data_IF_190616114501
#
_entry.id   IF_190616114501
#
_cell.length_a   1.000
_cell.length_b   1.000
_cell.length_c   1.000
_cell.angle_alpha   90.00
_cell.angle_beta   90.00
_cell.angle_gamma   90.00
#
_symmetry.space_group_name_H-M   'P 1'
#
loop_
_entity.id
_entity.type
_entity.pdbx_description
1 polymer ?
#
# COMPACT_ATOMS: atom_id res chain seq x y z
N UNK A 1 -29.38 13.05 -27.70
CA UNK A 1 -28.53 11.84 -26.76
C UNK A 1 -27.95 12.65 -25.39
N UNK A 2 -28.69 12.56 -24.23
CA UNK A 2 -27.30 13.72 -23.25
C UNK A 2 -26.09 13.03 -23.33
N UNK A 3 -25.27 14.12 -23.24
CA UNK A 3 -23.80 13.99 -22.91
C UNK A 3 -23.36 13.24 -22.12
N UNK A 4 -22.85 11.54 -21.87
CA UNK A 4 -22.27 11.00 -21.60
C UNK A 4 -21.35 11.68 -20.43
N UNK A 5 -21.27 11.46 -19.24
CA UNK A 5 -20.33 11.78 -18.15
C UNK A 5 -19.07 11.17 -17.79
N UNK A 6 -18.02 11.81 -18.20
CA UNK A 6 -16.40 11.19 -17.94
C UNK A 6 -16.33 11.16 -16.89
N UNK A 7 -15.49 9.86 -16.72
CA UNK A 7 -14.51 9.74 -15.17
C UNK A 7 -13.06 9.98 -14.77
N UNK A 8 -13.00 10.66 -13.60
CA UNK A 8 -11.25 10.87 -13.29
C UNK A 8 -10.70 9.80 -12.73
N UNK A 9 -9.65 9.35 -13.22
CA UNK A 9 -9.07 8.05 -12.18
C UNK A 9 -7.72 8.77 -11.92
N UNK A 10 -7.50 8.61 -10.52
CA UNK A 10 -5.98 8.96 -10.41
C UNK A 10 -5.45 7.83 -8.98
N UNK A 11 -4.14 7.81 -9.30
CA UNK A 11 -3.08 7.22 -8.15
C UNK A 11 -2.06 7.88 -7.01
N UNK A 12 -2.47 7.91 -5.83
CA UNK A 12 -1.88 8.80 -4.78
C UNK A 12 -1.08 8.22 -3.95
N UNK A 13 -0.24 8.55 -3.41
CA UNK A 13 0.66 8.66 -2.37
C UNK A 13 1.93 7.22 -2.96
N UNK A 14 1.98 6.70 -2.14
CA UNK A 14 3.37 5.13 -2.00
C UNK A 14 2.67 4.26 -2.68
N UNK A 15 3.28 3.63 -4.02
CA UNK A 15 2.94 2.67 -4.92
C UNK A 15 2.78 1.42 -4.58
N UNK A 16 1.93 0.41 -5.14
CA UNK A 16 2.32 -1.39 -4.44
C UNK A 16 2.29 -1.93 -5.61
N UNK A 17 2.86 -2.96 -5.13
CA UNK A 17 2.45 -4.20 -6.56
C UNK A 17 1.57 -4.13 -7.49
N UNK A 18 0.30 -4.43 -6.91
CA UNK A 18 -0.98 -3.88 -7.19
C UNK A 18 -1.80 -2.98 -7.42
N UNK A 19 -1.67 -1.71 -7.09
CA UNK A 19 -1.74 -1.13 -7.50
C UNK A 19 -3.17 -0.41 -8.74
N UNK A 20 -1.85 -0.90 -9.85
CA UNK A 20 -2.48 -1.15 -11.45
C UNK A 20 -3.52 -2.34 -11.69
N UNK A 21 -3.61 -3.07 -10.87
CA UNK A 21 -4.69 -4.32 -11.03
C UNK A 21 -6.09 -3.12 -10.32
N UNK A 22 -6.03 -2.67 -9.59
CA UNK A 22 -7.29 -1.61 -8.86
C UNK A 22 -7.76 -0.63 -10.50
N UNK A 23 -6.72 -0.30 -11.28
CA UNK A 23 -6.43 0.59 -12.19
C UNK A 23 -7.57 -0.34 -13.53
N UNK A 24 -6.64 -1.23 -13.69
CA UNK A 24 -7.28 -2.34 -14.87
C UNK A 24 -8.87 -2.49 -14.50
N UNK A 25 -9.02 -2.75 -13.02
CA UNK A 25 -10.70 -2.74 -12.50
C UNK A 25 -11.43 -1.96 -13.02
N UNK A 26 -11.05 -0.66 -12.55
CA UNK A 26 -11.49 0.71 -13.14
C UNK A 26 -12.03 0.96 -14.27
N UNK A 27 -11.00 1.16 -15.37
CA UNK A 27 -11.09 1.04 -16.75
C UNK A 27 -11.47 0.51 -17.43
N UNK A 28 -11.42 -1.20 -17.37
CA UNK A 28 -12.26 -2.28 -17.84
C UNK A 28 -13.45 -2.03 -18.08
N UNK A 29 -13.93 -1.76 -16.06
CA UNK A 29 -15.35 -2.06 -15.68
C UNK A 29 -15.71 -0.94 -16.69
N UNK A 30 -15.86 0.38 -16.48
CA UNK A 30 -16.20 1.71 -17.12
C UNK A 30 -16.10 1.30 -18.55
N UNK A 31 -15.07 0.77 -19.23
CA UNK A 31 -15.55 0.80 -20.76
C UNK A 31 -16.69 -0.29 -21.04
N UNK A 32 -17.36 -1.50 -20.07
CA UNK A 32 -18.52 -2.31 -20.07
C UNK A 32 -19.11 -1.43 -20.34
N UNK A 33 -19.60 -0.54 -19.18
CA UNK A 33 -20.99 0.56 -19.51
C UNK A 33 -20.95 2.15 -19.79
N UNK A 34 -20.22 1.93 -21.36
CA UNK A 34 -20.13 2.77 -22.36
C UNK A 34 -21.28 3.59 -22.81
N UNK A 35 -22.73 2.93 -21.99
CA UNK A 35 -23.75 3.63 -22.24
C UNK A 35 -24.07 4.67 -21.03
N UNK A 36 -23.58 4.67 -19.79
CA UNK A 36 -23.56 4.98 -18.39
C UNK A 36 -22.15 6.50 -18.40
N UNK A 37 -20.75 5.65 -18.34
CA UNK A 37 -19.74 6.26 -18.53
C UNK A 37 -18.81 6.71 -20.28
N UNK A 38 -18.47 8.05 -20.27
CA UNK A 38 -18.09 8.26 -21.74
C UNK A 38 -16.86 7.27 -21.67
N UNK A 39 -15.58 8.38 -21.00
CA UNK A 39 -13.99 8.39 -21.00
C UNK A 39 -14.03 7.76 -20.05
N UNK A 40 -12.58 7.36 -19.44
CA UNK A 40 -12.07 7.09 -18.12
C UNK A 40 -11.02 8.29 -18.55
N UNK A 41 -10.54 9.43 -17.85
CA UNK A 41 -9.14 10.19 -17.90
C UNK A 41 -8.53 9.69 -16.65
N UNK A 42 -7.02 9.30 -17.00
CA UNK A 42 -6.43 9.55 -15.91
C UNK A 42 -5.79 10.33 -15.68
N UNK A 43 -5.50 10.92 -14.08
CA UNK A 43 -4.42 12.01 -14.14
C UNK A 43 -3.05 11.86 -13.97
N UNK A 44 -2.49 12.80 -14.79
CA UNK A 44 -0.88 12.90 -14.64
C UNK A 44 -0.32 12.58 -13.55
N UNK A 45 0.27 11.68 -12.68
CA UNK A 45 0.75 12.31 -11.39
C UNK A 45 -0.05 12.68 -10.58
N UNK A 46 -1.34 11.32 -10.52
CA UNK A 46 -2.50 11.75 -9.38
C UNK A 46 -3.52 13.29 -9.50
N UNK A 47 -3.80 13.67 -8.67
CA UNK A 47 -4.51 15.16 -8.54
C UNK A 47 -3.35 15.92 -9.31
N UNK A 48 -2.63 16.40 -8.92
CA UNK A 48 -1.57 17.12 -9.73
C UNK A 48 -2.01 16.97 -11.33
N UNK A 49 -2.60 15.78 -11.87
CA UNK A 49 -3.01 15.98 -13.45
C UNK A 49 -4.26 16.57 -13.02
N UNK A 50 -5.05 16.59 -12.48
CA UNK A 50 -6.20 17.58 -12.37
C UNK A 50 -6.17 18.83 -11.82
N UNK A 51 -5.39 19.40 -11.32
CA UNK A 51 -5.08 21.00 -11.02
C UNK A 51 -4.59 21.07 -12.76
N UNK A 52 -3.55 21.11 -13.02
CA UNK A 52 -2.41 21.28 -14.35
C UNK A 52 -3.41 20.93 -15.26
N UNK A 53 -4.38 19.92 -15.12
CA UNK A 53 -5.35 19.89 -16.56
C UNK A 53 -4.21 18.70 -17.65
N UNK A 54 -3.56 17.94 -16.99
CA UNK A 54 -3.09 17.06 -17.33
C UNK A 54 -3.31 15.50 -16.97
N UNK A 55 -4.31 15.02 -17.99
CA UNK A 55 -5.12 14.45 -18.06
C UNK A 55 -4.66 13.23 -19.56
N UNK A 56 -4.91 11.74 -19.10
CA UNK A 56 -4.12 10.94 -20.08
C UNK A 56 -5.67 10.19 -20.83
N UNK A 57 -6.05 10.46 -21.65
CA UNK A 57 -7.29 9.60 -22.77
C UNK A 57 -6.70 7.81 -22.93
N UNK A 58 -7.27 7.39 -21.54
CA UNK A 58 -7.25 5.82 -21.06
C UNK A 58 -7.87 4.74 -22.13
N UNK A 59 -8.90 5.75 -23.07
CA UNK A 59 -9.34 4.73 -24.25
C UNK A 59 -8.80 4.57 -25.40
N UNK A 60 -7.62 5.35 -25.50
CA UNK A 60 -6.40 5.46 -26.57
C UNK A 60 -5.74 4.22 -26.40
N UNK A 61 -5.77 3.55 -25.40
CA UNK A 61 -5.12 2.39 -24.86
C UNK A 61 -5.83 1.30 -25.43
N UNK A 62 -5.29 -0.22 -25.69
CA UNK A 62 -6.03 -1.25 -26.18
C UNK A 62 -5.99 -1.91 -25.13
N UNK A 63 -7.34 -3.38 -25.49
CA UNK A 63 -7.93 -3.96 -24.27
C UNK A 63 -6.42 -4.33 -23.43
N UNK A 64 -5.78 -5.26 -24.61
CA UNK A 64 -4.30 -5.96 -24.02
C UNK A 64 -3.47 -5.31 -22.88
N UNK A 65 -3.07 -3.98 -23.20
CA UNK A 65 -2.52 -2.75 -22.62
C UNK A 65 -3.13 -2.55 -21.38
N UNK A 66 -4.54 -2.63 -21.44
CA UNK A 66 -5.52 -2.40 -19.76
C UNK A 66 -5.42 -3.47 -19.13
N UNK A 67 -5.24 -4.62 -19.98
CA UNK A 67 -5.57 -5.75 -19.19
C UNK A 67 -3.84 -6.23 -18.36
N UNK A 68 -2.84 -5.72 -18.61
CA UNK A 68 -1.59 -6.15 -18.63
C UNK A 68 -1.00 -5.38 -17.20
N UNK A 69 -2.23 -4.15 -17.00
CA UNK A 69 -1.91 -3.30 -16.19
C UNK A 69 -1.99 -3.96 -14.24
N UNK A 70 -3.22 -5.31 -14.29
CA UNK A 70 -3.01 -6.25 -13.55
C UNK A 70 -1.65 -6.92 -13.32
N UNK A 71 -0.54 -7.26 -14.45
CA UNK A 71 0.78 -7.52 -13.93
C UNK A 71 1.70 -6.50 -13.62
N UNK A 72 1.54 -5.45 -13.85
CA UNK A 72 2.52 -4.24 -13.69
C UNK A 72 2.44 -3.54 -12.41
N UNK A 73 3.99 -3.58 -11.70
CA UNK A 73 4.17 -2.91 -10.55
C UNK A 73 4.15 -1.22 -10.38
N UNK A 74 3.96 -0.46 -9.78
CA UNK A 74 3.74 0.97 -9.67
C UNK A 74 2.52 1.59 -10.08
N UNK A 75 2.93 2.64 -10.29
CA UNK A 75 1.50 3.53 -10.81
C UNK A 75 1.70 4.42 -12.32
N UNK A 76 1.16 3.27 -13.09
CA UNK A 76 0.91 3.37 -14.59
C UNK A 76 0.82 5.20 -15.12
N UNK A 77 0.41 5.86 -14.18
CA UNK A 77 0.00 7.04 -14.88
C UNK A 77 0.66 8.33 -13.77
N UNK A 78 1.50 7.57 -12.99
CA UNK A 78 2.31 8.08 -12.22
C UNK A 78 1.27 8.58 -11.06
N UNK A 79 2.04 8.96 -9.80
CA UNK A 79 1.50 9.31 -8.21
C UNK A 79 2.25 10.38 -7.59
N UNK A 80 1.18 10.74 -6.96
CA UNK A 80 2.04 11.80 -5.89
C UNK A 80 1.81 12.01 -4.60
N UNK A 81 2.38 12.44 -4.00
CA UNK A 81 2.43 12.95 -2.05
C UNK A 81 1.91 14.49 -2.41
N UNK A 82 0.81 14.57 -2.64
CA UNK A 82 -0.15 16.09 -2.56
C UNK A 82 -1.48 15.86 -1.69
N UNK A 83 -1.43 16.60 -0.70
CA UNK A 83 -2.70 16.51 -0.05
C UNK A 83 -3.11 17.63 -0.21
N UNK A 84 -4.61 17.80 -0.53
CA UNK A 84 -5.12 19.15 -1.05
C UNK A 84 -5.30 19.80 0.82
N UNK A 85 -5.15 21.25 1.02
CA UNK A 85 -5.83 21.53 2.14
C UNK A 85 -6.95 21.72 2.62
N UNK A 86 -7.64 22.16 3.65
CA UNK A 86 -8.98 22.63 4.02
C UNK A 86 -9.47 23.46 2.52
N UNK A 87 -10.93 22.94 2.72
CA UNK A 87 -11.71 24.12 1.56
C UNK A 87 -11.83 25.79 1.70
N UNK A 88 -11.34 26.05 3.11
CA UNK A 88 -11.14 27.16 3.41
C UNK A 88 -9.92 28.05 3.41
N UNK A 89 -8.73 27.56 3.58
CA UNK A 89 -7.35 27.43 2.90
C UNK A 89 -6.77 27.59 1.62
N UNK A 90 -7.35 26.53 1.47
CA UNK A 90 -7.35 26.93 -0.35
C UNK A 90 -8.11 26.74 -1.40
N UNK A 91 -8.75 27.96 -1.84
CA UNK A 91 -10.31 27.37 -2.43
C UNK A 91 -9.72 28.04 -3.87
N UNK A 92 -8.60 28.42 -4.50
CA UNK A 92 -8.18 28.16 -5.99
C UNK A 92 -7.95 27.13 -6.22
N UNK A 93 -7.38 25.74 -5.30
CA UNK A 93 -7.63 24.98 -5.95
C UNK A 93 -8.58 24.27 -6.39
N UNK A 94 -9.09 23.85 -5.48
CA UNK A 94 -10.56 23.80 -5.61
C UNK A 94 -11.65 24.27 -7.01
N UNK A 95 -11.82 25.58 -6.45
CA UNK A 95 -12.25 25.70 -7.53
C UNK A 95 -11.75 25.00 -9.32
N UNK A 96 -9.74 25.83 -9.30
CA UNK A 96 -9.52 24.79 -10.38
C UNK A 96 -9.92 23.60 -11.26
N UNK A 97 -10.03 22.64 -9.91
CA UNK A 97 -10.69 21.22 -9.43
C UNK A 97 -11.84 21.55 -10.57
N UNK A 98 -12.54 21.80 -9.97
CA UNK A 98 -14.03 21.94 -10.56
C UNK A 98 -13.85 22.54 -12.12
N UNK A 99 -13.55 23.71 -12.09
CA UNK A 99 -13.46 24.01 -13.52
C UNK A 99 -12.52 23.23 -14.99
N UNK A 100 -11.72 22.26 -14.16
CA UNK A 100 -11.16 21.12 -15.19
C UNK A 100 -12.09 20.11 -14.99
N UNK A 101 -12.94 19.83 -14.58
CA UNK A 101 -13.92 18.72 -14.42
C UNK A 101 -14.98 19.14 -14.90
N UNK A 102 -15.66 20.42 -15.02
CA UNK A 102 -16.57 20.65 -16.14
C UNK A 102 -16.62 20.89 -17.31
N UNK A 103 -14.87 21.63 -17.64
CA UNK A 103 -14.41 21.44 -18.97
C UNK A 103 -14.34 20.25 -19.67
N UNK A 104 -14.30 19.31 -19.08
CA UNK A 104 -13.67 17.64 -19.85
C UNK A 104 -15.18 16.44 -18.98
N UNK A 105 -16.55 17.46 -18.84
CA UNK A 105 -17.76 17.00 -18.30
C UNK A 105 -17.29 15.51 -17.97
N UNK A 106 -16.13 15.43 -16.47
CA UNK A 106 -16.18 15.24 -15.32
C UNK A 106 -17.36 14.75 -14.57
N UNK A 107 -17.88 13.96 -14.21
CA UNK A 107 -18.68 13.56 -12.84
C UNK A 107 -18.34 12.28 -11.89
N UNK A 108 -17.78 11.80 -12.39
CA UNK A 108 -16.94 10.39 -11.72
C UNK A 108 -15.53 10.65 -11.22
N UNK A 109 -15.44 10.35 -9.89
CA UNK A 109 -13.97 10.79 -9.47
C UNK A 109 -13.89 9.41 -8.60
N UNK A 110 -12.43 9.06 -9.24
CA UNK A 110 -12.08 7.71 -8.31
C UNK A 110 -10.77 8.00 -7.70
N UNK A 111 -10.34 7.76 -7.18
CA UNK A 111 -8.87 8.02 -6.00
C UNK A 111 -8.17 6.84 -5.54
N UNK A 112 -7.64 6.33 -6.19
CA UNK A 112 -6.78 5.09 -5.58
C UNK A 112 -5.11 5.76 -4.81
N UNK A 113 -5.73 5.08 -3.09
CA UNK A 113 -4.74 5.93 -2.44
C UNK A 113 -4.57 5.42 -0.97
N UNK A 114 -4.14 5.94 -0.03
CA UNK A 114 -3.94 5.28 1.60
C UNK A 114 -5.49 6.42 2.25
N UNK A 115 -4.73 6.97 3.18
CA UNK A 115 -5.73 7.40 4.20
C UNK A 115 -5.93 9.08 4.25
N UNK A 116 -4.66 9.85 3.03
CA UNK A 116 -4.68 11.04 3.20
C UNK A 116 -5.87 11.26 1.79
N UNK A 117 -5.70 9.96 0.88
CA UNK A 117 -6.65 9.97 -0.36
C UNK A 117 -7.87 10.27 -0.27
N UNK A 118 -8.32 9.40 1.11
CA UNK A 118 -9.59 8.93 1.41
C UNK A 118 -10.02 10.29 1.79
N UNK A 119 -9.47 11.44 2.36
CA UNK A 119 -9.38 12.49 2.98
C UNK A 119 -9.87 13.62 1.75
N UNK A 120 -8.87 13.24 0.73
CA UNK A 120 -8.83 14.28 -0.21
C UNK A 120 -10.62 13.81 -1.52
N UNK A 121 -10.94 12.78 -1.35
CA UNK A 121 -12.12 11.71 -2.11
C UNK A 121 -13.13 12.61 -1.47
N UNK A 122 -13.19 12.61 0.05
CA UNK A 122 -13.91 12.84 1.17
C UNK A 122 -14.63 14.62 0.74
N UNK A 123 -13.01 15.08 1.26
CA UNK A 123 -13.38 16.98 0.30
C UNK A 123 -13.61 17.22 -1.07
N UNK A 124 -13.30 16.33 -1.81
CA UNK A 124 -14.26 16.76 -3.88
C UNK A 124 -15.45 16.23 -3.18
N UNK A 125 -16.34 15.22 -2.71
CA UNK A 125 -17.63 15.42 -2.29
C UNK A 125 -18.24 16.06 -1.72
N UNK A 126 -17.74 16.54 -0.79
CA UNK A 126 -18.00 18.08 0.29
C UNK A 126 -17.78 19.11 -0.73
N UNK A 127 -16.88 19.31 -1.60
CA UNK A 127 -16.83 20.86 -2.37
C UNK A 127 -18.02 20.40 -4.00
N UNK A 128 -18.24 18.98 -4.23
CA UNK A 128 -19.62 18.69 -5.40
C UNK A 128 -20.95 19.10 -4.89
N UNK A 129 -21.36 19.46 -3.47
CA UNK A 129 -22.43 19.50 -2.88
C UNK A 129 -21.95 21.09 -2.65
N UNK A 130 -21.17 21.98 -1.74
CA UNK A 130 -20.87 23.45 -2.29
C UNK A 130 -21.26 24.30 -3.75
N UNK A 131 -20.77 23.32 -4.54
CA UNK A 131 -20.78 24.08 -6.11
C UNK A 131 -22.29 23.85 -7.22
N UNK A 132 -22.64 23.03 -6.25
CA UNK A 132 -24.21 22.02 -7.25
C UNK A 132 -22.99 21.17 -8.50
N UNK A 133 -21.86 21.55 -8.58
CA UNK A 133 -21.31 20.53 -9.84
C UNK A 133 -21.25 18.81 -9.56
N UNK A 134 -22.25 17.94 -10.00
CA UNK A 134 -22.55 16.99 -9.76
C UNK A 134 -21.24 16.02 -9.79
N UNK A 135 -20.52 15.74 -9.04
CA UNK A 135 -19.24 14.50 -8.86
C UNK A 135 -19.51 13.11 -7.74
N UNK A 136 -19.47 12.49 -7.91
CA UNK A 136 -19.54 10.50 -7.48
C UNK A 136 -17.87 10.75 -7.05
N UNK A 137 -17.46 10.57 -5.86
CA UNK A 137 -16.40 10.34 -5.51
C UNK A 137 -16.14 9.40 -4.48
N UNK A 138 -15.65 8.30 -5.00
CA UNK A 138 -15.12 7.04 -4.83
C UNK A 138 -14.22 6.74 -4.27
N UNK A 139 -13.17 6.29 -3.32
CA UNK A 139 -12.15 6.16 -2.61
C UNK A 139 -11.50 4.65 -3.10
N UNK A 140 -10.58 4.66 -3.50
CA UNK A 140 -9.94 2.44 -3.87
C UNK A 140 -9.02 2.63 -2.91
N UNK A 141 -9.12 1.44 -2.27
CA UNK A 141 -8.40 1.25 -0.97
C UNK A 141 -6.78 1.11 -1.54
N UNK A 142 -6.16 1.64 -1.36
CA UNK A 142 -4.46 1.23 -1.39
C UNK A 142 -3.25 1.46 -0.32
N UNK A 143 -2.83 0.59 0.31
CA UNK A 143 -1.80 1.03 1.37
C UNK A 143 -0.81 -0.65 1.33
N UNK A 144 0.66 -0.45 1.52
CA UNK A 144 1.18 -1.90 2.11
C UNK A 144 0.62 -1.99 3.42
N UNK A 145 0.93 -0.60 4.23
CA UNK A 145 0.84 -0.33 5.66
C UNK A 145 -0.41 -0.68 6.55
N UNK A 146 -1.44 -1.53 5.74
CA UNK A 146 -2.25 -2.46 6.35
C UNK A 146 -3.12 -1.49 6.77
N UNK A 147 -3.65 0.07 6.85
CA UNK A 147 -3.72 1.06 8.24
C UNK A 147 -5.22 1.38 7.84
N UNK A 148 -5.65 1.17 6.57
CA UNK A 148 -7.26 1.73 6.54
C UNK A 148 -8.36 1.07 7.26
N UNK A 149 -8.94 1.95 8.21
CA UNK A 149 -10.17 1.11 9.01
C UNK A 149 -11.40 0.83 7.68
N UNK A 150 -12.10 0.21 8.59
CA UNK A 150 -13.52 -1.07 8.26
C UNK A 150 -13.51 -1.88 7.39
N UNK A 151 -11.87 -1.58 6.46
CA UNK A 151 -11.53 -2.88 6.00
C UNK A 151 -10.67 -3.93 6.65
N UNK A 152 -10.95 -5.58 5.95
CA UNK A 152 -10.22 -6.45 6.44
C UNK A 152 -8.90 -6.20 6.31
N UNK A 153 -8.15 -5.92 4.95
CA UNK A 153 -6.72 -5.59 4.41
C UNK A 153 -6.84 -4.76 3.37
N UNK A 154 -5.84 -4.10 2.90
CA UNK A 154 -5.81 -3.35 2.57
C UNK A 154 -5.17 -3.98 0.89
N UNK A 155 -5.21 -3.42 -0.23
CA UNK A 155 -5.12 -3.93 -1.50
C UNK A 155 -3.12 -3.70 -1.86
N UNK A 156 -2.32 -4.14 -1.71
CA UNK A 156 -0.87 -3.77 -1.43
C UNK A 156 -0.51 -4.45 -0.26
N UNK A 157 -1.31 -5.01 0.58
CA UNK A 157 -0.19 -5.68 1.95
C UNK A 157 -0.17 -7.10 2.17
N UNK A 158 -1.57 -7.62 1.58
CA UNK A 158 -1.09 -9.21 0.63
C UNK A 158 0.28 -9.09 0.06
N UNK A 159 0.68 -8.85 -1.08
CA UNK A 159 1.72 -9.04 -1.51
C UNK A 159 3.51 -8.72 -0.75
N UNK A 160 3.18 -7.22 0.03
CA UNK A 160 4.35 -7.14 0.92
C UNK A 160 4.98 -8.06 1.80
N UNK A 161 3.46 -8.66 2.60
CA UNK A 161 3.43 -9.67 3.34
C UNK A 161 4.49 -11.05 2.85
N UNK A 162 3.84 -11.31 2.10
CA UNK A 162 4.28 -12.69 1.03
C UNK A 162 5.68 -12.18 1.09
N UNK A 163 6.35 -10.91 0.66
CA UNK A 163 7.73 -10.10 -0.27
C UNK A 163 8.18 -10.89 1.40
N UNK A 164 8.07 -10.08 2.35
CA UNK A 164 8.80 -9.93 3.56
C UNK A 164 9.10 -11.47 4.66
N UNK A 165 7.96 -12.29 4.07
CA UNK A 165 7.84 -13.88 4.61
C UNK A 165 8.52 -14.43 3.99
N UNK A 166 8.86 -14.37 2.79
CA UNK A 166 9.61 -15.48 1.97
C UNK A 166 11.36 -14.87 1.89
N UNK A 167 11.44 -13.49 1.98
CA UNK A 167 12.94 -12.74 2.23
C UNK A 167 13.67 -13.12 3.87
N UNK A 168 12.55 -13.03 4.51
CA UNK A 168 13.03 -13.65 5.68
C UNK A 168 13.56 -14.50 6.08
N UNK A 169 12.77 -15.77 5.32
CA UNK A 169 13.05 -17.25 5.59
C UNK A 169 14.35 -17.56 4.51
N UNK A 170 14.24 -17.21 3.17
CA UNK A 170 15.36 -17.49 2.65
C UNK A 170 16.95 -16.68 3.21
N UNK A 171 17.00 -15.34 3.78
CA UNK A 171 17.76 -14.94 4.57
C UNK A 171 18.12 -15.69 5.64
N UNK A 172 17.22 -16.21 6.23
CA UNK A 172 17.55 -16.86 7.83
C UNK A 172 18.44 -18.53 7.25
N UNK A 173 17.62 -19.19 5.88
CA UNK A 173 18.66 -19.87 5.82
C UNK A 173 20.00 -19.96 5.05
N UNK A 174 20.15 -18.92 4.86
CA UNK A 174 21.87 -18.39 3.87
C UNK A 174 22.07 -17.89 5.94
N UNK A 175 21.41 -17.75 6.33
CA UNK A 175 22.44 -17.23 7.55
C UNK A 175 22.77 -18.64 8.74
N UNK A 176 21.96 -19.48 8.50
CA UNK A 176 21.98 -21.08 9.23
C UNK A 176 22.84 -21.75 8.72
N UNK A 177 22.95 -21.79 7.13
CA UNK A 177 24.03 -22.66 6.50
C UNK A 177 25.52 -22.13 6.79
N UNK A 178 26.16 -21.00 7.77
CA UNK A 178 27.11 -20.57 7.66
C UNK A 178 27.37 -19.96 9.51
N UNK A 179 26.41 -20.11 10.14
CA UNK A 179 25.99 -19.61 11.67
C UNK A 179 27.50 -20.25 12.25
N UNK A 180 27.90 -21.66 12.07
CA UNK A 180 29.03 -22.60 13.48
C UNK A 180 30.38 -21.43 13.00
N UNK A 181 30.32 -20.47 11.98
CA UNK A 181 32.15 -20.45 11.85
C UNK A 181 31.59 -18.69 11.70
N UNK A 182 30.78 -18.31 11.27
CA UNK A 182 30.44 -16.96 10.75
C UNK A 182 29.31 -15.46 10.91
N UNK A 183 28.64 -15.79 10.44
CA UNK A 183 27.53 -14.57 10.70
C UNK A 183 26.40 -15.27 11.85
N UNK A 184 26.24 -14.68 12.82
CA UNK A 184 25.05 -15.25 13.71
C UNK A 184 23.67 -14.76 13.83
N UNK A 185 23.26 -13.12 13.38
CA UNK A 185 22.80 -12.45 12.93
C UNK A 185 22.04 -11.92 11.96
N UNK A 186 21.01 -11.90 10.89
CA UNK A 186 20.72 -11.36 10.14
C UNK A 186 19.08 -10.01 10.41
N UNK A 187 19.49 -8.80 10.23
CA UNK A 187 18.55 -8.29 10.56
C UNK A 187 17.73 -7.36 9.16
N UNK A 188 16.14 -7.30 9.19
CA UNK A 188 15.45 -6.77 8.35
C UNK A 188 14.60 -5.56 8.29
N UNK A 189 15.16 -4.65 8.05
CA UNK A 189 14.43 -3.24 8.22
C UNK A 189 12.92 -3.63 7.36
N UNK A 190 11.92 -3.24 7.40
CA UNK A 190 10.75 -2.93 7.12
C UNK A 190 10.08 -2.12 6.75
N UNK A 191 9.42 -1.31 5.99
CA UNK A 191 7.86 -0.38 6.48
C UNK A 191 7.29 -0.58 7.30
N UNK A 192 6.44 0.77 7.69
CA UNK A 192 5.21 0.67 9.09
C UNK A 192 5.74 1.24 9.64
N UNK A 193 5.58 2.43 10.22
CA UNK A 193 5.86 3.72 10.96
C UNK A 193 4.73 3.74 12.34
N UNK A 194 3.24 3.14 11.95
CA UNK A 194 2.57 3.34 13.09
C UNK A 194 2.32 2.20 13.60
N UNK A 195 2.48 1.10 12.92
CA UNK A 195 1.27 -0.50 12.86
C UNK A 195 2.13 -1.22 12.24
N UNK A 196 2.36 -2.33 13.02
CA UNK A 196 3.76 -3.59 12.94
C UNK A 196 2.93 -4.34 11.74
N UNK A 197 2.36 -4.18 11.29
CA UNK A 197 1.58 -5.29 10.30
C UNK A 197 2.70 -5.71 9.23
N UNK A 198 3.35 -5.48 9.26
CA UNK A 198 4.60 -5.34 7.77
C UNK A 198 5.55 -6.27 8.32
N UNK A 199 5.84 -5.69 9.35
CA UNK A 199 7.10 -6.51 10.72
C UNK A 199 6.17 -8.07 10.63
N UNK A 200 4.96 -8.23 11.25
CA UNK A 200 4.08 -9.20 11.52
C UNK A 200 4.23 -10.22 10.48
N UNK A 201 4.45 -9.93 9.58
CA UNK A 201 4.45 -10.82 8.47
C UNK A 201 5.92 -11.62 8.29
N UNK A 202 7.19 -11.09 8.86
CA UNK A 202 8.51 -11.52 8.93
C UNK A 202 7.81 -12.66 9.88
N UNK A 203 7.59 -13.07 10.85
CA UNK A 203 6.97 -14.25 11.80
C UNK A 203 6.42 -15.36 11.14
N UNK A 204 5.69 -15.11 9.70
CA UNK A 204 5.40 -16.18 9.36
C UNK A 204 6.43 -16.94 7.59
N UNK A 205 7.89 -16.35 8.12
CA UNK A 205 8.94 -16.83 7.64
C UNK A 205 9.37 -18.51 8.03
N UNK A 206 8.52 -18.70 9.82
CA UNK A 206 8.81 -19.64 10.45
C UNK A 206 7.49 -20.76 10.90
N UNK A 207 7.19 -22.09 10.55
CA UNK A 207 6.13 -22.81 10.80
C UNK A 207 6.66 -24.14 11.52
N UNK A 208 5.48 -24.90 11.99
CA UNK A 208 5.90 -26.22 12.44
C UNK A 208 6.89 -27.01 11.95
N UNK A 209 6.87 -27.54 10.51
CA UNK A 209 8.08 -27.71 9.62
C UNK A 209 9.30 -27.24 9.13
N UNK A 210 9.48 -25.95 9.50
CA UNK A 210 10.99 -25.30 9.09
C UNK A 210 10.70 -23.94 10.66
N UNK A 211 11.30 -24.75 11.70
CA UNK A 211 11.08 -23.68 13.13
C UNK A 211 12.89 -22.68 12.59
N UNK A 212 12.80 -21.39 12.42
CA UNK A 212 12.73 -20.26 12.17
C UNK A 212 13.31 -19.21 13.75
N UNK A 213 14.16 -19.20 14.27
CA UNK A 213 14.34 -18.14 15.00
C UNK A 213 14.14 -17.01 14.90
N UNK A 214 13.09 -16.06 14.74
CA UNK A 214 12.69 -14.43 14.12
C UNK A 214 12.49 -13.98 15.75
N UNK A 215 13.11 -12.83 15.86
CA UNK A 215 12.86 -11.74 16.66
C UNK A 215 11.68 -10.62 16.26
N UNK A 216 11.05 -10.18 15.98
CA UNK A 216 9.96 -8.75 15.65
C UNK A 216 9.85 -7.74 16.45
N UNK A 217 10.58 -6.67 15.92
CA UNK A 217 10.69 -5.33 16.72
C UNK A 217 9.34 -4.68 15.44
N UNK A 218 8.43 -4.52 17.05
CA UNK A 218 7.21 -3.68 16.81
C UNK A 218 6.74 -2.46 16.90
N UNK A 219 6.40 -1.43 16.41
CA UNK A 219 6.09 -0.03 16.61
C UNK A 219 5.05 0.26 18.02
N UNK A 220 4.34 -1.04 17.82
CA UNK A 220 3.51 -0.77 19.12
C UNK A 220 4.01 -1.10 20.74
N UNK A 221 5.27 -1.97 20.45
CA UNK A 221 5.87 -2.65 21.70
C UNK A 221 7.02 -1.46 21.80
N UNK A 222 7.19 -0.91 22.64
CA UNK A 222 8.12 0.25 23.22
C UNK A 222 9.37 -0.69 23.22
N UNK A 223 10.73 -0.33 22.77
CA UNK A 223 11.89 -1.01 22.48
C UNK A 223 12.42 -1.29 23.83
N UNK A 224 12.93 -2.26 24.22
CA UNK A 224 13.56 -2.63 25.55
C UNK A 224 15.33 -3.33 25.21
N UNK A 225 15.81 -2.85 25.41
CA UNK A 225 17.56 -3.36 24.78
C UNK A 225 18.13 -4.61 25.40
N UNK A 226 17.21 -4.72 26.80
CA UNK A 226 17.83 -5.94 27.81
C UNK A 226 17.15 -7.15 27.42
N UNK A 227 15.61 -6.71 27.24
CA UNK A 227 14.84 -8.11 26.63
C UNK A 227 15.24 -8.13 25.27
N UNK A 228 15.58 -7.61 24.58
CA UNK A 228 16.06 -7.66 22.72
C UNK A 228 16.95 -9.10 23.33
N UNK A 229 18.30 -8.35 23.40
CA UNK A 229 19.12 -8.96 23.71
C UNK A 229 19.36 -10.18 24.19
N UNK A 230 18.42 -10.48 25.47
CA UNK A 230 18.42 -11.32 25.66
C UNK A 230 17.68 -12.50 25.23
N UNK A 231 16.61 -12.21 24.07
CA UNK A 231 15.79 -12.87 22.97
C UNK A 231 16.87 -13.30 21.94
N UNK A 232 17.57 -12.15 21.58
CA UNK A 232 18.73 -12.88 20.69
C UNK A 232 19.99 -14.05 20.67
N UNK A 233 20.13 -13.49 22.34
CA UNK A 233 21.20 -14.56 22.99
C UNK A 233 20.19 -16.26 22.73
N UNK A 234 19.46 -16.06 23.39
CA UNK A 234 18.65 -17.33 23.72
C UNK A 234 18.50 -17.90 21.90
N UNK A 235 18.03 -17.45 21.42
CA UNK A 235 17.86 -17.56 20.04
C UNK A 235 19.07 -18.19 19.31
N UNK A 236 20.37 -17.64 19.09
CA UNK A 236 21.96 -17.90 18.91
C UNK A 236 22.21 -19.22 20.30
N UNK A 237 22.24 -19.68 21.27
CA UNK A 237 22.13 -20.23 21.75
C UNK A 237 21.78 -21.66 21.61
N UNK A 238 19.89 -21.51 21.06
CA UNK A 238 19.58 -22.83 20.94
C UNK A 238 19.67 -23.22 19.41
N UNK A 239 19.57 -22.46 18.42
CA UNK A 239 19.39 -22.57 16.94
C UNK A 239 20.92 -22.11 16.14
N UNK A 240 21.93 -21.74 16.95
CA UNK A 240 23.09 -21.19 16.55
C UNK A 240 22.84 -19.82 15.57
N UNK A 241 22.05 -19.11 15.78
CA UNK A 241 21.84 -17.91 14.62
C UNK A 241 20.25 -17.45 14.94
N UNK A 242 20.00 -16.08 14.81
CA UNK A 242 18.54 -15.46 14.72
C UNK A 242 18.59 -14.08 13.63
N UNK A 243 17.21 -14.81 13.10
CA UNK A 243 16.66 -13.50 12.31
C UNK A 243 16.14 -12.32 13.28
N UNK A 244 16.46 -10.94 12.95
CA UNK A 244 15.75 -9.83 12.88
C UNK A 244 14.96 -9.04 12.53
N UNK A 245 13.51 -8.97 12.22
CA UNK A 245 12.91 -8.30 11.22
C UNK A 245 12.34 -7.35 12.15
N UNK A 246 12.93 -5.89 11.79
CA UNK A 246 12.84 -4.61 12.61
C UNK A 246 11.59 -3.61 11.71
N UNK A 247 10.66 -2.91 12.46
CA UNK A 247 10.25 -1.88 11.48
C UNK A 247 10.60 -0.52 11.47
N UNK A 248 10.67 0.51 11.23
CA UNK A 248 11.45 1.49 10.74
C UNK A 248 10.49 2.34 11.92
N UNK A 249 9.41 1.90 12.58
CA UNK A 249 8.45 2.81 13.43
C UNK A 249 8.88 2.21 14.85
N UNK A 250 9.82 2.05 14.86
CA UNK A 250 10.14 1.37 16.18
C UNK A 250 10.39 2.18 17.41
N UNK A 251 10.11 2.25 18.50
CA UNK A 251 10.12 3.56 19.34
C UNK A 251 10.82 3.05 20.67
N UNK A 252 12.02 4.04 20.99
CA UNK A 252 12.50 3.57 22.34
C UNK A 252 11.60 4.06 23.67
N UNK A 253 12.33 3.77 24.97
CA UNK A 253 11.76 4.11 25.87
C UNK A 253 10.84 5.42 26.02
N UNK A 254 11.17 6.59 25.69
CA UNK A 254 10.97 7.22 26.00
C UNK A 254 9.57 8.32 24.87
N UNK A 255 9.56 7.02 23.90
CA UNK A 255 8.26 7.09 22.80
C UNK A 255 9.20 8.12 21.71
N UNK A 256 10.40 7.93 21.71
CA UNK A 256 11.20 9.06 20.06
C UNK A 256 11.16 7.53 19.37
N UNK A 257 11.19 7.62 17.92
CA UNK A 257 11.66 6.76 16.95
C UNK A 257 13.07 6.07 17.18
N UNK A 258 13.18 4.96 16.70
CA UNK A 258 15.03 4.74 17.80
C UNK A 258 16.06 5.16 16.39
N UNK A 259 15.18 5.29 15.22
CA UNK A 259 16.17 6.19 14.25
C UNK A 259 15.79 7.14 13.51
N UNK A 260 15.05 8.26 14.62
CA UNK A 260 14.91 9.70 13.83
C UNK A 260 15.75 10.18 13.34
N UNK A 261 16.04 10.54 12.26
CA UNK A 261 16.19 11.57 11.39
C UNK A 261 16.50 12.69 11.46
N UNK A 262 15.48 13.34 11.95
CA UNK A 262 15.32 14.99 12.20
C UNK A 262 14.79 15.44 11.13
N UNK A 263 14.54 14.87 9.84
CA UNK A 263 14.14 15.32 8.70
C UNK A 263 12.28 15.02 8.40
N UNK A 264 11.85 15.94 7.91
CA UNK A 264 10.36 15.17 7.37
C UNK A 264 10.10 15.01 5.94
N UNK A 265 9.12 14.26 5.83
CA UNK A 265 8.57 13.90 4.42
C UNK A 265 7.25 15.08 3.61
N UNK A 266 7.03 15.34 2.32
CA UNK A 266 6.58 15.68 1.87
C UNK A 266 5.07 16.13 2.39
N UNK A 267 4.85 15.07 3.61
CA UNK A 267 2.88 15.08 4.18
C UNK A 267 3.76 15.76 5.69
N UNK A 268 4.94 16.02 6.02
CA UNK A 268 5.11 16.58 7.24
C UNK A 268 5.38 15.39 8.43
N UNK A 269 5.22 14.24 7.88
CA UNK A 269 5.75 13.41 8.93
C UNK A 269 7.41 13.53 9.04
N UNK A 270 8.18 12.63 10.50
CA UNK A 270 9.19 12.36 10.34
C UNK A 270 9.50 11.23 9.32
N UNK A 271 11.02 11.60 8.60
CA UNK A 271 11.71 10.84 8.00
C UNK A 271 12.44 9.77 8.17
N UNK A 272 11.99 8.31 8.79
CA UNK A 272 12.44 6.69 9.30
C UNK A 272 13.01 6.32 8.28
N UNK A 273 14.17 5.41 8.70
CA UNK A 273 14.93 5.34 7.86
C UNK A 273 16.36 5.03 8.50
N UNK A 274 17.14 4.05 8.85
CA UNK A 274 18.41 3.26 9.20
C UNK A 274 18.24 2.73 10.44
N UNK A 275 17.36 2.02 10.92
CA UNK A 275 16.93 1.23 12.37
C UNK A 275 17.39 -0.24 12.56
N UNK A 276 17.71 -0.47 11.28
CA UNK A 276 18.92 -2.05 11.08
C UNK A 276 20.33 -1.38 11.29
N UNK A 277 20.77 -0.74 10.85
CA UNK A 277 22.48 -0.20 11.82
C UNK A 277 22.25 0.46 13.00
N UNK A 278 21.49 0.53 13.90
CA UNK A 278 21.21 1.05 15.09
C UNK A 278 20.67 -0.26 15.80
N UNK A 279 20.21 -1.05 15.39
CA UNK A 279 20.13 -2.42 16.42
C UNK A 279 21.45 -3.30 15.82
N UNK A 280 21.83 -3.15 14.65
CA UNK A 280 23.12 -3.97 14.46
C UNK A 280 24.07 -3.06 15.32
N UNK A 281 24.34 -2.00 15.71
CA UNK A 281 25.26 -1.59 16.71
C UNK A 281 24.88 -2.05 18.34
N UNK A 282 23.50 -2.34 18.45
CA UNK A 282 23.05 -2.92 20.13
C UNK A 282 23.94 -4.11 20.24
N UNK A 283 23.72 -4.85 19.00
CA UNK A 283 23.80 -6.41 19.19
C UNK A 283 25.54 -6.77 19.15
N UNK A 284 26.12 -5.73 18.68
CA UNK A 284 27.43 -5.58 18.21
C UNK A 284 27.84 -5.08 19.64
N UNK A 285 27.51 -4.47 20.42
CA UNK A 285 28.18 -3.52 21.45
C UNK A 285 27.94 -4.92 22.87
N UNK A 286 26.45 -5.82 22.56
CA UNK A 286 26.21 -6.35 23.77
C UNK A 286 26.70 -7.46 23.29
N UNK A 287 26.85 -8.21 22.22
CA UNK A 287 27.07 -9.61 21.93
C UNK A 287 28.17 -9.77 21.59
N UNK A 288 28.98 -9.15 20.98
CA UNK A 288 30.03 -9.03 19.81
C UNK A 288 30.48 -10.00 18.58
N UNK A 289 28.77 -10.66 18.33
CA UNK A 289 28.83 -11.62 17.14
C UNK A 289 28.87 -11.08 15.76
N UNK A 290 28.98 -11.55 14.77
CA UNK A 290 28.89 -11.22 13.02
C UNK A 290 27.45 -11.40 12.90
N UNK A 291 27.11 -10.09 12.32
CA UNK A 291 25.67 -9.45 11.68
C UNK A 291 26.21 -9.45 10.47
N UNK A 292 24.87 -9.27 9.60
CA UNK A 292 24.71 -8.10 8.13
C UNK A 292 23.08 -7.55 8.32
N UNK A 293 22.83 -7.08 7.69
CA UNK A 293 21.23 -6.47 7.48
C UNK A 293 20.88 -5.90 6.25
N UNK A 294 19.83 -5.62 5.83
CA UNK A 294 19.65 -5.08 4.84
C UNK A 294 18.28 -4.00 5.00
N UNK A 295 17.91 -3.01 4.02
CA UNK A 295 16.85 -2.16 4.00
C UNK A 295 15.79 -2.96 3.08
N UNK A 296 14.45 -3.39 3.24
CA UNK A 296 13.82 -3.69 2.15
C UNK A 296 12.86 -2.64 1.40
N UNK A 297 12.69 -1.35 1.59
CA UNK A 297 12.51 -0.01 1.28
C UNK A 297 11.68 -0.25 0.32
N UNK A 298 11.87 0.76 -0.88
CA UNK A 298 10.57 0.12 -1.79
C UNK A 298 10.83 -0.95 -2.75
N UNK A 299 12.01 -2.40 -2.14
CA UNK A 299 11.81 -3.72 -2.91
C UNK A 299 10.55 -4.14 -2.46
N UNK A 300 9.95 -3.87 -1.03
CA UNK A 300 9.03 -4.65 -0.59
C UNK A 300 7.68 -4.23 -1.12
N UNK A 301 7.36 -3.35 -1.48
CA UNK A 301 6.15 -2.63 -2.05
C UNK A 301 6.37 -2.77 -3.39
N UNK A 302 7.39 -2.72 -4.27
CA UNK A 302 7.51 -2.82 -6.07
C UNK A 302 7.65 -4.06 -6.59
N UNK A 303 7.60 -5.31 -5.82
CA UNK A 303 8.15 -6.82 -5.67
C UNK A 303 6.40 -7.61 -6.33
N UNK A 304 6.76 -7.39 -7.66
CA UNK A 304 5.18 -7.69 -8.66
C UNK A 304 5.52 -9.68 -8.82
N UNK A 305 6.74 -9.65 -8.94
CA UNK A 305 7.12 -10.93 -9.39
C UNK A 305 7.00 -12.12 -8.22
N UNK A 306 6.53 -11.42 -6.50
CA UNK A 306 5.97 -12.16 -5.91
C UNK A 306 4.49 -11.79 -5.46
N UNK A 307 3.98 -11.16 -5.69
CA UNK A 307 2.95 -10.99 -5.62
C UNK A 307 1.75 -12.08 -5.09
N UNK A 308 1.10 -11.62 -4.12
CA UNK A 308 0.00 -12.37 -3.84
C UNK A 308 -1.33 -12.58 -4.86
N UNK A 309 -1.41 -13.90 -5.39
CA UNK A 309 -2.51 -14.19 -6.32
C UNK A 309 -4.27 -13.20 -5.42
N UNK A 310 -3.97 -13.92 -4.12
CA UNK A 310 -5.32 -13.27 -3.38
C UNK A 310 -5.49 -11.57 -3.41
N UNK A 311 -4.19 -10.84 -3.26
CA UNK A 311 -3.75 -9.55 -3.27
C UNK A 311 -4.24 -8.87 -4.49
N UNK A 312 -3.87 -9.54 -5.69
CA UNK A 312 -4.25 -9.06 -6.98
C UNK A 312 -6.04 -9.03 -7.37
N UNK A 313 -6.09 -9.85 -6.94
CA UNK A 313 -7.27 -10.60 -7.17
C UNK A 313 -8.55 -9.59 -6.60
N UNK A 314 -8.04 -9.31 -4.91
CA UNK A 314 -8.82 -7.96 -4.20
C UNK A 314 -8.77 -7.20 -4.76
N UNK A 315 -7.42 -6.03 -5.02
CA UNK A 315 -7.24 -5.07 -5.49
C UNK A 315 -7.99 -4.74 -6.86
N UNK A 316 -8.06 -5.39 -7.99
CA UNK A 316 -8.84 -5.41 -9.37
C UNK A 316 -10.45 -5.32 -9.01
N UNK A 317 -10.93 -6.42 -7.79
CA UNK A 317 -12.29 -6.55 -7.24
C UNK A 317 -12.89 -5.15 -6.70
N UNK A 318 -11.69 -4.27 -6.34
CA UNK A 318 -12.15 -3.27 -5.52
C UNK A 318 -11.82 -1.93 -6.83
N UNK A 319 -11.35 -1.89 -7.61
CA UNK A 319 -11.58 -1.05 -8.78
C UNK A 319 -12.84 -1.23 -9.57
N UNK A 320 -13.70 -2.45 -9.29
CA UNK A 320 -14.35 -2.81 -9.93
C UNK A 320 -15.81 -2.28 -9.73
N UNK A 321 -15.73 -2.79 -8.37
CA UNK A 321 -16.92 -2.27 -7.27
C UNK A 321 -16.60 -0.87 -7.15
N UNK A 322 -15.83 -0.06 -7.19
CA UNK A 322 -15.63 1.27 -7.53
C UNK A 322 -16.64 2.56 -8.22
N UNK A 323 -16.40 1.42 -9.81
CA UNK A 323 -17.19 1.52 -10.74
C UNK A 323 -18.54 1.24 -10.21
N UNK A 324 -18.94 0.50 -10.23
CA UNK A 324 -20.27 0.10 -9.89
C UNK A 324 -21.10 0.66 -8.78
N UNK A 325 -20.58 0.75 -7.39
CA UNK A 325 -21.08 1.88 -6.76
C UNK A 325 -21.26 3.11 -7.03
N UNK A 326 -20.41 3.85 -8.37
CA UNK A 326 -20.68 5.28 -8.65
C UNK A 326 -21.89 5.12 -9.58
N UNK A 327 -22.26 4.18 -10.53
CA UNK A 327 -23.31 3.96 -11.03
C UNK A 327 -24.12 4.02 -10.77
N UNK A 328 -24.34 2.83 -9.41
CA UNK A 328 -25.44 2.58 -8.18
C UNK A 328 -25.81 4.12 -7.44
N UNK A 329 -25.01 5.25 -8.04
CA UNK A 329 -25.78 6.64 -7.30
C UNK A 329 -25.05 6.69 -6.00
N UNK A 330 -24.02 5.99 -5.33
CA UNK A 330 -23.03 6.14 -4.14
C UNK A 330 -21.98 6.91 -4.76
N UNK A 331 -21.68 8.40 -3.58
CA UNK A 331 -20.80 8.94 -3.27
C UNK A 331 -20.22 9.07 -1.88
N UNK A 332 -19.21 9.63 -1.91
CA UNK A 332 -18.37 9.61 -0.25
C UNK A 332 -17.89 8.00 0.38
N UNK A 333 -17.54 7.26 -0.72
CA UNK A 333 -17.94 6.09 0.18
C UNK A 333 -16.50 5.42 -0.68
N UNK A 334 -15.81 4.12 0.33
CA UNK A 334 -14.80 3.23 -0.14
C UNK A 334 -15.23 1.65 -0.48
N UNK A 335 -15.21 0.96 -1.81
CA UNK A 335 -14.91 -0.55 -1.62
C UNK A 335 -14.17 -1.13 -0.28
N UNK A 336 -15.18 -1.87 0.34
CA UNK A 336 -14.20 -2.67 1.58
C UNK A 336 -14.23 -3.97 1.65
N UNK A 337 -12.46 -4.77 1.62
CA UNK A 337 -12.95 -6.14 2.04
C UNK A 337 -13.53 -6.41 2.99
N UNK A 338 -14.27 -7.31 2.72
CA UNK A 338 -14.86 -7.86 4.33
C UNK A 338 -14.94 -9.45 4.09
N UNK A 339 -14.27 -9.82 5.26
CA UNK A 339 -13.64 -11.48 5.39
C UNK A 339 -14.69 -11.85 5.69
N UNK A 340 -15.68 -13.10 5.29
CA UNK A 340 -16.45 -13.74 5.82
C UNK A 340 -16.13 -15.12 6.48
N UNK A 341 -14.82 -15.79 5.75
CA UNK A 341 -14.78 -16.78 6.70
C UNK A 341 -12.68 -17.34 6.66
N UNK A 342 -12.70 -17.50 7.48
CA UNK A 342 -11.14 -18.37 7.77
C UNK A 342 -10.79 -19.39 6.69
N UNK A 343 -11.48 -20.17 7.71
CA UNK A 343 -11.60 -22.01 6.66
C UNK A 343 -12.26 -22.34 6.12
N UNK A 344 -12.61 -21.92 4.75
CA UNK A 344 -11.86 -21.83 3.35
C UNK A 344 -11.68 -20.58 3.63
N UNK A 345 -11.09 -19.73 3.54
CA UNK A 345 -10.81 -18.00 3.14
C UNK A 345 -12.08 -17.75 2.23
N UNK A 346 -12.82 -16.80 2.53
CA UNK A 346 -13.69 -15.96 1.94
C UNK A 346 -13.52 -14.26 1.78
N UNK A 347 -13.74 -13.65 1.10
CA UNK A 347 -14.17 -12.62 1.30
C UNK A 347 -15.19 -12.00 0.25
N UNK A 348 -15.86 -10.89 0.26
CA UNK A 348 -16.78 -10.10 -0.45
C UNK A 348 -16.28 -8.92 -0.47
N UNK A 349 -16.41 -7.83 -1.58
CA UNK A 349 -16.58 -6.36 -1.36
C UNK A 349 -18.14 -5.89 -0.40
N UNK A 350 -17.39 -4.92 0.43
CA UNK A 350 -18.79 -4.32 1.13
C UNK A 350 -17.94 -2.48 0.98
N UNK A 351 -19.20 -1.84 1.43
CA UNK A 351 -19.21 -0.52 1.61
C UNK A 351 -18.59 0.42 2.24
N UNK A 352 -17.69 1.28 2.76
CA UNK A 352 -17.53 1.96 4.11
C UNK A 352 -17.80 3.50 3.46
N UNK A 353 -18.51 4.10 4.54
CA UNK A 353 -18.64 5.44 4.40
C UNK A 353 -16.82 6.22 4.61
N UNK A 354 -16.68 7.67 4.01
CA UNK A 354 -15.59 7.74 3.86
C UNK A 354 -15.44 8.77 5.40
N UNK A 355 -16.01 9.27 6.04
CA UNK A 355 -16.28 9.87 7.01
C UNK A 355 -16.03 8.94 8.51
N UNK A 356 -15.57 7.49 7.96
CA UNK A 356 -15.42 6.68 8.93
C UNK A 356 -13.62 6.13 8.52
N UNK A 357 -12.90 6.45 7.53
CA UNK A 357 -11.73 6.14 6.75
C UNK A 357 -11.10 7.47 6.83
N UNK A 358 -11.41 8.49 6.27
CA UNK A 358 -10.85 9.74 5.94
C UNK A 358 -9.50 9.59 7.60
N UNK A 359 -8.73 10.28 7.64
CA UNK A 359 -8.09 10.44 8.82
C UNK A 359 -7.95 9.63 10.29
N UNK A 360 -7.84 8.15 9.95
CA UNK A 360 -8.24 7.19 10.88
C UNK A 360 -7.05 6.37 10.26
N UNK A 361 -6.56 5.67 11.40
CA UNK A 361 -5.83 4.31 11.61
C UNK A 361 -5.77 3.07 11.62
N UNK A 362 -5.85 2.08 11.32
CA UNK A 362 -5.90 0.21 12.03
C UNK A 362 -5.09 0.19 12.23
N UNK A 363 -4.75 0.16 13.77
CA UNK A 363 -3.81 -0.50 14.70
C UNK A 363 -4.08 -1.89 13.92
N UNK A 364 -2.13 -2.35 14.30
CA UNK A 364 -2.48 -4.11 14.34
C UNK A 364 -2.81 -4.28 16.03
N UNK A 365 -4.03 -4.92 16.22
CA UNK A 365 -4.28 -5.81 17.33
C UNK A 365 -2.98 -6.68 18.24
N UNK A 366 -3.52 -5.92 19.52
CA UNK A 366 -2.00 -6.40 20.55
C UNK A 366 -2.36 -7.89 20.78
N UNK A 367 -3.16 -8.70 20.65
CA UNK A 367 -3.71 -9.78 20.77
C UNK A 367 -2.62 -10.96 19.32
N UNK A 368 -2.27 -10.17 18.85
CA UNK A 368 -1.42 -10.47 17.70
C UNK A 368 -0.05 -10.70 17.99
N UNK A 369 0.13 -10.09 19.26
CA UNK A 369 1.73 -10.44 19.28
C UNK A 369 1.89 -11.11 20.60
N UNK A 370 2.61 -11.94 20.36
CA UNK A 370 3.22 -12.56 21.11
C UNK A 370 3.59 -12.47 22.78
N UNK A 371 3.38 -12.41 23.69
CA UNK A 371 3.53 -12.29 25.39
C UNK A 371 4.87 -11.66 25.53
N UNK A 372 5.54 -12.06 24.83
CA UNK A 372 7.46 -11.92 25.06
C UNK A 372 7.92 -10.59 24.47
N UNK A 373 6.93 -10.26 22.85
CA UNK A 373 6.78 -8.92 22.80
C UNK A 373 7.24 -9.19 21.55
N UNK A 374 8.10 -10.75 20.84
CA UNK A 374 8.96 -10.65 19.75
C UNK A 374 8.45 -11.51 19.00
N UNK A 375 7.47 -11.60 18.64
CA UNK A 375 6.42 -12.85 17.60
C UNK A 375 5.30 -12.46 17.73
N UNK A 376 4.53 -13.55 16.75
CA UNK A 376 3.39 -13.45 16.32
C UNK A 376 2.79 -14.56 17.06
N UNK A 377 0.90 -14.40 17.48
CA UNK A 377 0.25 -15.37 17.35
C UNK A 377 -0.42 -16.33 16.61
N UNK A 378 -1.23 -17.34 16.74
CA UNK A 378 -1.68 -17.90 15.66
C UNK A 378 -2.89 -17.84 15.34
N UNK A 379 -3.42 -16.46 16.04
CA UNK A 379 -4.52 -15.79 15.47
C UNK A 379 -3.73 -14.54 14.54
N UNK A 380 -2.64 -14.36 15.04
CA UNK A 380 -1.66 -13.46 13.48
C UNK A 380 -1.83 -14.44 12.54
N UNK A 381 -1.07 -15.38 12.30
CA UNK A 381 -0.86 -16.64 11.50
C UNK A 381 -2.05 -16.62 10.50
N UNK A 382 -2.94 -16.79 11.15
CA UNK A 382 -4.35 -17.13 10.40
C UNK A 382 -5.11 -16.04 9.78
N UNK A 383 -4.54 -14.68 10.15
CA UNK A 383 -5.35 -13.59 9.49
C UNK A 383 -4.01 -13.41 8.05
N UNK A 384 -2.66 -13.53 8.34
CA UNK A 384 -2.05 -13.36 7.37
C UNK A 384 -1.94 -14.37 6.34
N UNK A 385 -2.11 -15.69 6.97
CA UNK A 385 -1.77 -17.02 5.82
C UNK A 385 -2.30 -16.51 4.45
N UNK A 386 -4.18 -16.32 4.40
CA UNK A 386 -4.49 -16.35 3.19
C UNK A 386 -4.35 -14.74 2.15
N UNK A 387 -4.15 -14.25 2.67
CA UNK A 387 -3.05 -12.73 2.15
C UNK A 387 -2.59 -13.03 1.29
N UNK A 388 -1.33 -13.79 1.39
CA UNK A 388 -0.23 -14.34 1.29
C UNK A 388 -0.40 -15.30 0.13
N UNK A 389 -1.66 -16.00 0.06
CA UNK A 389 -2.06 -16.77 -0.90
C UNK A 389 -1.62 -16.66 -2.58
N UNK A 390 -1.33 -17.79 -3.48
CA UNK A 390 -0.96 -17.99 -4.57
C UNK A 390 -0.11 -17.31 -5.48
N UNK A 391 0.07 -17.93 -6.80
CA UNK A 391 1.43 -17.21 -6.96
C UNK A 391 0.25 -16.28 -8.47
N UNK A 392 1.08 -15.28 -8.93
CA UNK A 392 0.30 -14.18 -9.69
C UNK A 392 1.50 -13.27 -10.54
N UNK A 393 2.28 -14.52 -11.48
CA UNK A 393 3.46 -13.91 -12.12
C UNK A 393 3.80 -13.01 -13.07
N UNK A 394 3.99 -12.04 -13.27
CA UNK A 394 4.27 -11.87 -14.43
C UNK A 394 5.26 -12.43 -15.90
N UNK A 395 4.38 -12.72 -17.05
CA UNK A 395 5.00 -13.19 -17.82
C UNK A 395 5.84 -12.79 -18.53
N UNK A 396 7.71 -13.42 -18.46
CA UNK A 396 8.73 -13.32 -18.74
C UNK A 396 8.71 -13.15 -20.59
N UNK A 397 9.82 -12.05 -21.09
CA UNK A 397 10.48 -12.60 -22.13
C UNK A 397 11.61 -13.34 -22.55
N UNK A 398 12.13 -13.53 -23.90
CA UNK A 398 13.36 -14.29 -23.77
C UNK A 398 14.56 -14.25 -23.25
N UNK A 399 14.47 -12.93 -22.17
CA UNK A 399 15.70 -12.22 -21.94
C UNK A 399 15.80 -12.53 -20.69
N UNK A 400 14.71 -13.29 -19.91
CA UNK A 400 14.06 -13.57 -18.49
C UNK A 400 13.66 -12.61 -17.85
N UNK A 401 13.37 -11.47 -18.51
CA UNK A 401 12.38 -9.83 -17.55
C UNK A 401 11.14 -10.08 -17.94
N UNK A 402 10.86 -9.73 -16.34
CA UNK A 402 9.29 -9.58 -16.72
C UNK A 402 8.61 -8.48 -17.93
N UNK A 403 7.82 -8.92 -18.67
CA UNK A 403 6.88 -8.17 -19.43
C UNK A 403 5.91 -7.28 -18.71
N UNK A 404 5.50 -5.62 -19.10
CA UNK A 404 4.83 -4.85 -18.48
C UNK A 404 3.90 -4.02 -19.16
N UNK A 405 3.39 -3.69 -18.95
CA UNK A 405 1.85 -2.68 -19.31
C UNK A 405 2.96 -1.55 -20.03
N UNK A 406 2.76 -1.00 -21.67
CA UNK A 406 3.10 -0.46 -21.93
C UNK A 406 2.14 0.67 -22.66
N UNK A 407 1.96 1.79 -21.89
CA UNK A 407 0.93 2.78 -22.29
C UNK A 407 1.44 3.71 -23.29
N UNK A 408 0.45 4.24 -24.23
CA UNK A 408 0.66 5.31 -25.21
C UNK A 408 0.36 6.42 -24.14
N UNK A 409 0.32 6.47 -23.07
CA UNK A 409 -0.20 7.49 -22.37
C UNK A 409 -0.46 9.09 -22.91
N UNK A 410 -1.73 9.00 -24.01
CA UNK A 410 -2.29 9.86 -24.99
C UNK A 410 -2.56 11.32 -24.11
N UNK A 411 -2.11 11.92 -24.05
CA UNK A 411 -2.54 13.53 -23.70
C UNK A 411 -4.12 13.89 -23.97
N UNK A 412 -4.65 13.93 -22.96
CA UNK A 412 -5.82 15.14 -23.19
C UNK A 412 -5.64 16.49 -23.79
N UNK A 413 -6.35 16.85 -24.99
CA UNK A 413 -6.20 18.58 -25.40
C UNK A 413 -6.32 19.20 -23.79
N UNK A 414 -5.84 20.67 -23.42
CA UNK A 414 -6.29 21.37 -22.29
C UNK A 414 -7.60 22.31 -22.89
N UNK A 415 -8.59 22.62 -22.18
CA UNK A 415 -9.73 23.68 -22.18
C UNK A 415 -9.49 24.65 -22.31
N UNK A 416 -9.04 24.68 -20.92
CA UNK A 416 -9.06 25.90 -20.03
C UNK A 416 -7.82 26.96 -20.54
N UNK A 417 -7.17 27.77 -20.54
CA UNK A 417 -6.30 28.75 -21.41
C UNK A 417 -5.79 29.35 -20.09
N UNK A 418 -5.88 29.44 -19.02
CA UNK A 418 -4.94 29.45 -18.05
C UNK A 418 -4.36 28.18 -17.46
N UNK A 419 -2.97 28.43 -17.43
CA UNK A 419 -2.27 27.32 -16.66
C UNK A 419 -2.34 27.53 -15.17
N UNK A 420 -2.30 26.39 -14.81
CA UNK A 420 -2.11 26.29 -12.99
C UNK A 420 -0.90 25.74 -12.10
N UNK A 421 0.00 26.42 -12.02
CA UNK A 421 1.27 25.83 -10.99
C UNK A 421 0.37 25.54 -9.69
N UNK A 422 1.57 24.78 -9.10
CA UNK A 422 1.76 23.63 -7.93
C UNK A 422 2.35 24.23 -6.90
#
# INVERSE_FOLDING_TARGET
MSKKINAFYAQSGGVTAVINASASGVIETARAHRDQIGKVFAGRNGIIGALTEDLIDTSRESASAIAALRSTPSGAFGSCRYKLKSLEENRIEYQRLIDVFKAHNIGYFFYNGGGDSADTCLKVSQLSKKTGYPIQAIHIPKTVDNDLPITDNCPGFGSVAKYIAVSTREASFDVASMAKTSTKVFILEVMGRHAGWIAAAGGMASDENTPIPVAILFPEIKFDRKRFIKKVKDSITKFGYCSVVVSEGVRSGNGRFLADQGLKDAFGHAQLGGVAPVVASIIREDLGVKYHWAVADYLQRAARHIASKTDVEQAYATGVSAVQMALAGKNAVMPAIIRSSDQPYRWKIGEAKLTRVANREKMMPRNFITTDGFGITERCRRYLSPLMRGEDYPTYDKNGLPKYARLKNIAVKKKLDESFEI
#
